data_IF_780935466304
#
_entry.id   IF_780935466304
#
_cell.length_a   1.000
_cell.length_b   1.000
_cell.length_c   1.000
_cell.angle_alpha   90.00
_cell.angle_beta   90.00
_cell.angle_gamma   90.00
#
_symmetry.space_group_name_H-M   'P 1'
#
loop_
_entity.id
_entity.type
_entity.pdbx_description
1 polymer ?
#
# COMPACT_ATOMS: atom_id res chain seq x y z
N UNK A 1 24.41 -9.28 -8.94
CA UNK A 1 25.58 -8.67 -8.53
C UNK A 1 24.75 -8.46 -6.63
N UNK A 2 25.72 -9.03 -6.13
CA UNK A 2 25.12 -9.46 -4.45
C UNK A 2 25.02 -7.05 -4.56
N UNK A 3 23.58 -7.09 -4.07
CA UNK A 3 23.70 -5.31 -3.51
C UNK A 3 24.85 -5.18 -2.73
N UNK A 4 25.55 -4.18 -2.57
CA UNK A 4 26.73 -3.20 -1.89
C UNK A 4 25.56 -2.55 -0.81
N UNK A 5 26.07 -3.05 0.74
CA UNK A 5 25.14 -2.38 1.94
C UNK A 5 25.89 -1.17 1.59
N UNK A 6 25.02 0.07 1.70
CA UNK A 6 25.60 1.44 1.83
C UNK A 6 26.36 1.81 3.38
N UNK A 7 27.09 2.33 3.27
CA UNK A 7 27.81 2.75 4.88
C UNK A 7 26.26 2.83 5.74
N UNK A 8 27.03 1.79 7.11
CA UNK A 8 26.04 1.55 8.06
C UNK A 8 25.64 2.85 8.84
N UNK A 9 25.71 4.30 9.06
CA UNK A 9 25.40 5.54 9.55
C UNK A 9 23.84 6.23 8.27
N UNK A 10 22.74 5.80 8.86
CA UNK A 10 22.26 6.88 8.29
C UNK A 10 22.22 8.48 8.13
N UNK A 11 22.03 8.99 6.82
CA UNK A 11 22.38 9.91 6.48
C UNK A 11 22.30 10.71 7.55
N UNK A 12 23.08 12.36 7.25
CA UNK A 12 22.91 13.05 8.37
C UNK A 12 21.50 14.01 7.80
N UNK A 13 20.73 14.63 8.50
CA UNK A 13 19.98 16.06 8.23
C UNK A 13 21.15 17.12 8.57
N UNK A 14 20.53 18.42 7.48
CA UNK A 14 20.57 19.71 7.55
C UNK A 14 19.80 20.66 8.22
N UNK A 15 19.10 20.76 9.13
CA UNK A 15 17.57 21.77 9.33
C UNK A 15 17.78 22.83 9.28
N UNK A 16 18.56 23.63 8.97
CA UNK A 16 19.07 25.01 8.63
C UNK A 16 19.07 25.01 7.37
N UNK A 17 19.18 23.93 6.01
CA UNK A 17 18.92 24.08 4.71
C UNK A 17 17.59 24.22 4.35
N UNK A 18 17.07 24.94 3.72
CA UNK A 18 15.75 24.63 2.93
C UNK A 18 15.52 23.47 2.29
N UNK A 19 14.25 23.05 2.00
CA UNK A 19 14.13 21.62 1.57
C UNK A 19 14.46 21.68 0.10
N UNK A 20 13.96 23.30 -0.33
CA UNK A 20 14.40 23.53 -2.23
C UNK A 20 15.71 23.99 -1.83
N UNK A 21 17.12 23.83 -1.95
CA UNK A 21 18.14 23.91 -1.60
C UNK A 21 18.36 23.18 -2.36
N UNK A 22 18.99 23.69 -3.77
CA UNK A 22 20.16 22.64 -4.66
C UNK A 22 20.90 22.16 -4.09
N UNK A 23 22.02 22.19 -2.97
CA UNK A 23 23.01 21.65 -2.09
C UNK A 23 22.22 20.59 -1.34
N UNK A 24 21.53 20.93 -0.94
CA UNK A 24 20.26 20.10 -0.07
C UNK A 24 20.01 19.02 -0.89
N UNK A 25 19.79 18.83 -2.01
CA UNK A 25 18.95 18.47 -2.81
C UNK A 25 19.46 16.99 -3.95
N UNK A 26 21.32 17.73 -3.93
CA UNK A 26 21.91 17.00 -4.60
C UNK A 26 22.74 15.96 -3.35
N UNK A 27 22.59 16.41 -2.27
CA UNK A 27 23.22 15.22 -1.48
C UNK A 27 22.21 14.55 -1.00
N UNK A 28 20.80 15.02 -0.92
CA UNK A 28 19.81 13.84 -1.03
C UNK A 28 19.92 12.66 -2.15
N UNK A 29 20.29 13.58 -3.51
CA UNK A 29 19.94 12.35 -4.72
C UNK A 29 21.46 11.31 -4.40
N UNK A 30 22.34 12.10 -3.75
CA UNK A 30 23.35 10.84 -3.67
C UNK A 30 23.43 10.17 -2.76
N UNK A 31 22.63 10.70 -1.70
CA UNK A 31 22.26 9.52 -0.50
C UNK A 31 23.14 10.08 0.69
N UNK A 32 23.95 11.11 0.49
CA UNK A 32 25.07 11.95 1.48
C UNK A 32 24.07 12.69 2.69
N UNK A 33 22.55 12.96 2.69
CA UNK A 33 21.72 14.21 3.60
C UNK A 33 20.39 13.24 3.10
N UNK A 34 19.30 12.89 4.41
CA UNK A 34 18.09 13.26 4.41
C UNK A 34 17.34 13.96 4.73
N UNK A 35 15.93 14.28 4.22
CA UNK A 35 15.16 15.35 4.47
C UNK A 35 14.35 15.05 5.67
N UNK A 36 14.64 16.42 6.46
CA UNK A 36 13.48 16.29 7.68
C UNK A 36 12.18 16.73 7.31
N UNK A 37 11.07 16.12 7.81
CA UNK A 37 9.76 16.29 7.95
C UNK A 37 9.10 17.74 7.55
N UNK A 38 9.88 18.82 7.80
CA UNK A 38 9.58 20.08 7.32
C UNK A 38 9.92 20.95 5.70
N UNK A 39 11.62 20.08 5.56
CA UNK A 39 11.42 20.32 4.22
C UNK A 39 10.88 19.32 3.02
N UNK A 40 10.17 18.26 3.50
CA UNK A 40 9.30 17.29 2.80
C UNK A 40 8.26 18.06 2.41
N UNK A 41 7.68 18.23 3.49
CA UNK A 41 6.37 19.63 3.39
C UNK A 41 6.85 20.75 2.60
N UNK A 42 7.82 21.37 2.80
CA UNK A 42 8.04 22.43 1.56
C UNK A 42 8.10 21.94 0.07
N UNK A 43 8.62 21.07 0.20
CA UNK A 43 9.11 19.90 -1.44
C UNK A 43 7.61 19.92 -2.02
N UNK A 44 7.02 19.65 -1.34
CA UNK A 44 5.55 18.61 -1.36
C UNK A 44 4.18 20.10 -1.58
N UNK A 45 4.53 21.21 -1.16
CA UNK A 45 3.69 22.24 -1.27
C UNK A 45 3.99 23.32 -2.08
N UNK A 46 5.40 23.77 -1.95
CA UNK A 46 6.06 24.60 -2.59
C UNK A 46 6.63 24.67 -4.02
N UNK A 47 7.38 23.20 -4.33
CA UNK A 47 8.66 23.09 -5.08
C UNK A 47 7.37 22.68 -6.45
N UNK A 48 7.62 23.22 -7.66
CA UNK A 48 7.39 23.01 -9.32
C UNK A 48 7.19 21.94 -9.18
N UNK A 49 6.04 21.23 -9.59
CA UNK A 49 5.87 19.31 -9.53
C UNK A 49 6.75 18.83 -10.59
N UNK A 50 6.74 19.18 -12.03
CA UNK A 50 8.23 18.77 -12.71
C UNK A 50 9.45 18.80 -12.35
N UNK A 51 9.90 20.04 -11.50
CA UNK A 51 11.02 20.02 -10.78
C UNK A 51 11.15 18.84 -9.92
N UNK A 52 9.96 18.73 -8.53
CA UNK A 52 10.13 17.99 -8.17
C UNK A 52 10.32 16.18 -8.10
N UNK A 53 9.25 15.96 -9.74
CA UNK A 53 9.55 14.47 -10.22
C UNK A 53 10.94 14.80 -11.08
N UNK A 54 11.36 15.66 -11.06
CA UNK A 54 12.92 15.65 -11.74
C UNK A 54 14.33 15.42 -10.56
N UNK A 55 13.91 15.55 -9.38
CA UNK A 55 14.32 15.19 -8.43
C UNK A 55 14.40 14.30 -7.85
N UNK A 56 13.55 13.90 -7.78
CA UNK A 56 12.66 12.61 -7.29
C UNK A 56 12.97 10.83 -8.43
N UNK A 57 12.92 11.57 -10.15
CA UNK A 57 13.74 10.46 -10.63
C UNK A 57 15.54 10.38 -10.68
N UNK A 58 16.19 11.48 -10.35
CA UNK A 58 17.43 11.18 -10.03
C UNK A 58 17.48 10.62 -9.00
N UNK A 59 17.19 10.53 -7.78
CA UNK A 59 17.08 9.65 -6.57
C UNK A 59 16.78 8.25 -7.56
N UNK A 60 15.85 8.06 -7.60
CA UNK A 60 15.51 6.83 -8.06
C UNK A 60 17.08 6.28 -9.13
N UNK A 61 17.17 6.89 -9.98
CA UNK A 61 18.31 6.74 -10.86
C UNK A 61 19.35 6.22 -10.02
N UNK A 62 19.61 7.07 -9.11
CA UNK A 62 21.29 6.86 -7.99
C UNK A 62 21.01 5.39 -7.38
N UNK A 63 19.48 4.65 -7.14
CA UNK A 63 19.41 3.98 -6.88
C UNK A 63 19.58 2.70 -7.54
N UNK A 64 18.38 3.06 -8.68
CA UNK A 64 18.08 1.47 -9.35
C UNK A 64 18.69 1.38 -10.91
N UNK A 65 19.55 2.75 -11.12
CA UNK A 65 20.35 2.65 -12.57
C UNK A 65 19.23 3.72 -13.18
N UNK A 66 19.47 3.70 -14.86
CA UNK A 66 18.89 4.21 -15.63
C UNK A 66 18.28 2.90 -16.72
N UNK A 67 18.52 1.83 -16.59
CA UNK A 67 18.17 0.92 -17.59
C UNK A 67 17.07 0.31 -16.98
N UNK A 68 16.75 -0.36 -15.83
CA UNK A 68 15.24 -1.32 -15.95
C UNK A 68 14.25 -0.48 -14.93
N UNK A 69 12.85 -0.92 -15.08
CA UNK A 69 11.92 -0.66 -14.09
C UNK A 69 11.29 -2.03 -14.10
N UNK A 70 10.76 -2.24 -13.18
CA UNK A 70 10.18 -4.03 -12.29
C UNK A 70 8.54 -4.01 -12.36
N UNK A 71 8.20 -4.91 -12.39
CA UNK A 71 7.31 -5.28 -12.09
C UNK A 71 6.92 -7.02 -11.53
N UNK A 72 5.52 -7.52 -10.96
CA UNK A 72 5.92 -8.67 -10.43
C UNK A 72 4.19 -9.40 -10.86
N UNK A 73 4.94 -10.88 -10.67
CA UNK A 73 3.44 -11.32 -11.48
C UNK A 73 2.72 -12.14 -10.45
N UNK A 74 2.06 -11.48 -9.53
CA UNK A 74 1.42 -12.35 -8.59
C UNK A 74 -0.38 -12.28 -8.77
N UNK A 75 -1.16 -12.54 -7.34
CA UNK A 75 -2.56 -12.74 -7.55
C UNK A 75 -2.66 -12.10 -6.32
N UNK A 76 -3.71 -11.12 -6.13
CA UNK A 76 -4.47 -10.58 -5.35
C UNK A 76 -5.49 -11.78 -4.59
N UNK A 77 -5.55 -12.31 -3.18
CA UNK A 77 -6.78 -13.33 -2.60
C UNK A 77 -6.97 -12.72 -1.38
N UNK A 78 -8.74 -12.22 -1.95
CA UNK A 78 -8.77 -11.76 -0.15
C UNK A 78 -10.07 -13.17 0.06
N UNK A 79 -9.14 -13.74 0.53
CA UNK A 79 -10.09 -15.01 2.00
C UNK A 79 -11.49 -14.90 2.35
N UNK A 80 -11.54 -13.48 2.67
CA UNK A 80 -12.87 -12.69 3.70
C UNK A 80 -12.91 -11.47 3.23
N UNK A 81 -14.55 -11.15 3.05
CA UNK A 81 -14.83 -9.84 3.24
C UNK A 81 -15.61 -9.72 4.74
N UNK A 82 -15.31 -10.66 5.21
CA UNK A 82 -16.42 -10.35 6.83
C UNK A 82 -15.39 -9.86 7.56
N UNK A 83 -15.88 -8.82 8.47
CA UNK A 83 -14.68 -7.33 9.28
C UNK A 83 -15.37 -7.28 10.16
N UNK A 84 -14.47 -7.36 11.72
CA UNK A 84 -14.84 -6.78 12.77
C UNK A 84 -14.48 -5.18 12.60
N UNK A 85 -13.60 -4.83 11.57
CA UNK A 85 -13.72 -3.01 11.49
C UNK A 85 -14.66 -2.41 11.03
N UNK A 86 -14.88 -1.44 11.20
CA UNK A 86 -15.96 -0.18 10.46
C UNK A 86 -15.29 0.53 10.02
N UNK A 87 -13.94 0.81 9.35
CA UNK A 87 -13.30 1.53 8.75
C UNK A 87 -14.25 2.29 7.56
N UNK A 88 -14.53 3.99 7.70
CA UNK A 88 -15.19 4.70 6.97
C UNK A 88 -14.86 4.99 5.17
N UNK A 89 -13.70 4.66 5.28
CA UNK A 89 -12.80 4.80 4.36
C UNK A 89 -13.45 3.17 2.91
N UNK A 90 -13.87 1.48 3.43
CA UNK A 90 -13.42 0.48 3.38
C UNK A 90 -14.73 0.35 2.37
N UNK A 91 -15.53 0.31 0.98
CA UNK A 91 -16.04 -0.50 0.14
C UNK A 91 -16.30 -2.20 0.44
N UNK A 92 -15.33 -2.53 0.75
CA UNK A 92 -15.10 -3.91 1.01
C UNK A 92 -15.63 -4.49 2.03
N UNK A 93 -15.57 -4.27 2.80
CA UNK A 93 -16.20 -4.97 4.37
C UNK A 93 -17.61 -5.08 4.63
N UNK A 94 -17.88 -6.34 4.74
CA UNK A 94 -19.19 -6.84 5.04
C UNK A 94 -19.44 -7.39 6.62
N UNK A 95 -20.16 -6.78 7.24
CA UNK A 95 -20.92 -7.81 8.60
C UNK A 95 -20.90 -9.30 8.07
N UNK A 96 -20.90 -10.35 9.15
CA UNK A 96 -21.08 -11.64 8.70
C UNK A 96 -22.54 -12.57 8.48
N UNK A 97 -23.88 -11.15 8.42
CA UNK A 97 -24.64 -11.68 8.11
C UNK A 97 -25.04 -10.71 6.99
N UNK A 98 -24.27 -9.70 6.30
CA UNK A 98 -24.90 -9.27 4.63
C UNK A 98 -24.70 -10.39 3.85
N UNK A 99 -26.06 -9.86 2.87
CA UNK A 99 -26.28 -10.98 1.68
C UNK A 99 -25.37 -11.71 0.80
N UNK A 100 -24.16 -10.46 0.90
CA UNK A 100 -22.37 -10.42 -0.20
C UNK A 100 -21.62 -11.05 0.50
N UNK A 101 -21.42 -11.37 1.64
CA UNK A 101 -20.61 -11.50 2.58
C UNK A 101 -20.13 -13.04 2.17
N UNK A 102 -19.22 -13.12 1.92
CA UNK A 102 -18.33 -14.76 2.03
C UNK A 102 -16.66 -15.41 3.00
N UNK A 103 -16.50 -16.10 2.58
CA UNK A 103 -14.88 -16.53 2.79
C UNK A 103 -15.23 -17.79 2.13
N UNK A 104 -13.91 -18.06 1.59
CA UNK A 104 -13.70 -18.81 0.40
C UNK A 104 -13.31 -20.12 0.95
N UNK A 105 -13.27 -21.30 0.54
CA UNK A 105 -12.58 -22.63 0.63
C UNK A 105 -11.56 -22.30 0.74
N UNK A 106 -10.54 -23.36 1.65
CA UNK A 106 -9.17 -23.63 0.88
C UNK A 106 -9.12 -24.08 -0.37
N UNK A 107 -10.19 -25.01 -0.94
CA UNK A 107 -9.54 -25.58 -2.83
C UNK A 107 -10.04 -24.36 -3.67
N UNK A 108 -11.07 -23.79 -3.13
CA UNK A 108 -11.03 -22.17 -3.99
C UNK A 108 -9.59 -21.32 -3.99
N UNK A 109 -9.17 -21.19 -2.84
CA UNK A 109 -7.54 -20.29 -2.91
C UNK A 109 -6.96 -21.62 -3.72
N UNK A 110 -6.86 -22.66 -3.47
CA UNK A 110 -5.58 -23.43 -4.11
C UNK A 110 -5.92 -23.49 -5.87
N UNK A 111 -7.04 -23.22 -6.11
CA UNK A 111 -7.89 -23.10 -7.85
C UNK A 111 -6.81 -21.76 -8.27
N UNK A 112 -7.46 -20.93 -7.41
CA UNK A 112 -6.97 -19.17 -7.89
C UNK A 112 -4.99 -19.21 -8.07
N UNK A 113 -4.70 -20.18 -7.45
CA UNK A 113 -3.24 -20.04 -7.18
C UNK A 113 -2.25 -20.79 -8.35
N UNK A 114 -3.70 -22.13 -8.79
CA UNK A 114 -2.76 -22.76 -9.86
C UNK A 114 -2.97 -22.50 -11.54
N UNK A 115 -4.14 -21.30 -11.12
CA UNK A 115 -4.35 -19.86 -11.97
C UNK A 115 -3.37 -19.82 -12.59
N UNK A 116 -2.94 -18.67 -11.07
CA UNK A 116 -1.51 -17.73 -11.09
C UNK A 116 -0.61 -18.92 -11.56
N UNK A 117 -0.20 -19.92 -11.23
CA UNK A 117 1.18 -20.71 -11.26
C UNK A 117 1.38 -21.05 -13.22
N UNK A 118 -0.05 -20.96 -13.53
CA UNK A 118 0.18 -21.26 -14.60
C UNK A 118 0.18 -20.62 -16.17
N UNK A 119 0.21 -19.02 -15.40
CA UNK A 119 0.97 -17.83 -16.07
C UNK A 119 1.89 -17.26 -15.73
N UNK A 120 3.11 -18.20 -14.67
CA UNK A 120 4.22 -18.28 -14.57
C UNK A 120 4.37 -16.85 -13.47
N UNK A 121 3.59 -16.58 -12.40
CA UNK A 121 3.61 -16.24 -11.08
C UNK A 121 4.40 -17.14 -10.19
N UNK A 122 4.81 -16.06 -9.24
CA UNK A 122 5.99 -16.50 -8.48
C UNK A 122 4.74 -16.34 -6.66
N UNK A 123 3.90 -15.86 -6.82
CA UNK A 123 3.88 -14.85 -5.41
C UNK A 123 2.09 -15.00 -5.22
N UNK A 124 1.80 -14.84 -3.91
CA UNK A 124 0.40 -14.08 -4.01
C UNK A 124 0.50 -13.11 -2.79
N UNK A 125 -0.77 -12.39 -3.09
CA UNK A 125 -0.25 -11.11 -1.94
C UNK A 125 -1.94 -11.57 -1.38
N UNK A 126 -2.50 -12.15 -0.30
CA UNK A 126 -3.36 -12.74 0.35
C UNK A 126 -4.03 -11.76 1.98
N UNK A 127 -4.61 -11.30 1.53
CA UNK A 127 -5.38 -9.98 2.86
C UNK A 127 -7.02 -10.41 2.73
N UNK A 128 -7.78 -10.50 3.97
CA UNK A 128 -8.92 -10.78 4.16
C UNK A 128 -9.47 -9.65 5.16
N UNK A 129 -10.92 -9.65 5.20
CA UNK A 129 -11.46 -8.90 6.63
C UNK A 129 -11.07 -9.94 7.77
N UNK A 130 -11.36 -8.95 9.03
CA UNK A 130 -10.43 -9.28 10.11
C UNK A 130 -11.92 -10.60 10.85
N UNK A 131 -12.07 -11.90 10.59
CA UNK A 131 -13.53 -12.85 10.64
C UNK A 131 -12.74 -13.34 12.15
N UNK A 132 -13.93 -13.27 13.19
CA UNK A 132 -13.19 -13.95 13.99
C UNK A 132 -13.78 -15.55 13.99
N UNK A 133 -14.57 -15.87 12.96
CA UNK A 133 -15.11 -17.38 13.27
C UNK A 133 -13.84 -18.08 12.73
N UNK A 134 -13.14 -17.44 12.06
CA UNK A 134 -11.68 -18.40 11.56
C UNK A 134 -10.91 -18.82 12.85
N UNK A 135 -10.65 -19.95 13.00
CA UNK A 135 -9.53 -20.29 13.99
C UNK A 135 -8.09 -20.02 13.97
N UNK A 136 -7.12 -19.84 14.84
CA UNK A 136 -5.44 -20.20 14.27
C UNK A 136 -4.73 -20.96 13.49
N UNK A 137 -5.61 -22.54 13.94
CA UNK A 137 -5.53 -23.38 12.99
C UNK A 137 -5.98 -23.49 11.29
N UNK A 138 -6.77 -22.73 11.28
CA UNK A 138 -7.71 -22.41 9.43
C UNK A 138 -6.79 -21.76 8.78
N UNK A 139 -5.61 -21.09 8.97
CA UNK A 139 -4.57 -19.90 8.91
C UNK A 139 -3.33 -20.98 8.60
N UNK A 140 -3.01 -21.68 9.39
CA UNK A 140 -1.97 -22.47 9.48
C UNK A 140 -2.04 -23.87 8.31
N UNK A 141 -3.46 -24.21 8.57
CA UNK A 141 -3.91 -24.95 7.50
C UNK A 141 -3.74 -24.96 6.50
N UNK A 142 -4.02 -23.69 6.25
CA UNK A 142 -4.26 -22.91 4.44
C UNK A 142 -2.65 -23.23 4.40
N UNK A 143 -1.81 -22.06 5.06
CA UNK A 143 -0.59 -21.63 4.74
C UNK A 143 0.36 -23.26 4.33
N UNK A 144 0.07 -24.23 4.61
CA UNK A 144 0.58 -25.37 5.06
C UNK A 144 0.24 -26.08 3.48
N UNK A 145 -0.95 -26.18 3.18
CA UNK A 145 -1.51 -26.62 2.33
C UNK A 145 -1.00 -25.42 0.79
N UNK A 146 -1.03 -24.65 0.73
CA UNK A 146 -0.40 -23.84 -0.03
C UNK A 146 0.93 -24.14 0.03
N UNK A 147 1.83 -24.09 0.71
CA UNK A 147 3.04 -24.57 0.37
C UNK A 147 3.00 -26.06 -0.18
N UNK A 148 2.66 -26.86 0.31
CA UNK A 148 2.61 -28.58 0.09
C UNK A 148 2.33 -28.61 -1.45
N UNK A 149 1.51 -27.77 -1.84
CA UNK A 149 0.65 -28.27 -3.37
C UNK A 149 1.52 -27.02 -3.98
N UNK A 150 2.09 -26.25 -4.04
CA UNK A 150 2.47 -24.82 -5.08
C UNK A 150 3.75 -24.53 -4.10
N UNK A 151 5.13 -25.18 -3.91
CA UNK A 151 6.22 -25.00 -3.54
C UNK A 151 7.27 -24.05 -3.50
N UNK A 152 6.87 -23.33 -4.77
CA UNK A 152 7.40 -22.25 -5.76
C UNK A 152 6.58 -20.64 -5.40
N UNK A 153 5.53 -20.90 -4.10
CA UNK A 153 5.20 -19.91 -4.34
C UNK A 153 5.17 -19.11 -3.23
N UNK A 154 5.71 -17.61 -3.22
CA UNK A 154 5.86 -16.94 -2.07
C UNK A 154 4.18 -16.70 -1.55
N UNK A 155 4.27 -16.47 -0.40
CA UNK A 155 3.01 -16.04 0.09
C UNK A 155 3.18 -14.80 1.53
N UNK A 156 2.88 -13.89 0.34
CA UNK A 156 2.78 -12.55 1.11
C UNK A 156 1.12 -12.02 1.55
N UNK A 157 1.34 -12.29 2.78
CA UNK A 157 -0.33 -12.30 3.48
C UNK A 157 -0.23 -11.82 4.97
N UNK A 158 -1.33 -11.46 5.27
CA UNK A 158 -1.74 -11.03 6.30
C UNK A 158 -1.39 -9.51 6.87
N UNK A 159 -2.27 -8.85 7.08
CA UNK A 159 -1.19 -7.35 7.19
C UNK A 159 -1.72 -6.82 8.50
N UNK A 160 -0.97 -5.62 9.68
CA UNK A 160 -1.07 -5.69 10.46
C UNK A 160 -2.31 -5.90 11.60
N UNK A 161 -3.41 -5.05 10.88
CA UNK A 161 -4.46 -4.95 11.63
C UNK A 161 -5.12 -7.00 11.56
N UNK A 162 -4.88 -7.12 10.43
CA UNK A 162 -5.25 -9.26 10.73
C UNK A 162 -4.82 -9.77 12.12
N UNK A 163 -2.68 -9.08 12.50
CA UNK A 163 -2.14 -9.58 12.85
C UNK A 163 -2.53 -9.16 14.42
N UNK A 164 -3.36 -8.22 14.41
CA UNK A 164 -3.58 -7.60 15.93
C UNK A 164 -5.14 -8.11 16.54
N UNK A 165 -6.11 -8.36 15.64
CA UNK A 165 -7.15 -8.93 15.63
C UNK A 165 -6.85 -10.50 16.02
N UNK A 166 -5.72 -11.09 15.44
CA UNK A 166 -4.98 -12.46 15.91
C UNK A 166 -4.92 -12.19 16.91
N UNK A 167 -4.44 -11.31 17.40
CA UNK A 167 -3.50 -11.23 19.31
C UNK A 167 -4.92 -11.28 20.10
N UNK A 168 -6.33 -10.18 19.57
CA UNK A 168 -7.40 -10.49 20.41
C UNK A 168 -8.44 -11.72 20.07
N UNK A 169 -8.63 -12.08 19.42
CA UNK A 169 -9.28 -13.16 18.85
C UNK A 169 -8.43 -14.37 19.65
N UNK A 170 -7.55 -14.73 19.83
CA UNK A 170 -6.60 -16.11 20.30
C UNK A 170 -6.04 -15.66 21.77
N UNK A 171 -5.98 -14.36 21.87
CA UNK A 171 -5.24 -14.10 23.41
C UNK A 171 -4.22 -15.26 23.38
N UNK A 172 -2.88 -14.78 22.73
CA UNK A 172 -1.91 -15.81 22.92
C UNK A 172 -1.14 -15.11 24.18
N UNK A 173 -0.46 -16.40 24.94
CA UNK A 173 0.88 -15.58 25.80
C UNK A 173 1.45 -14.72 25.73
N UNK A 174 2.07 -14.01 26.48
CA UNK A 174 2.65 -12.72 26.82
C UNK A 174 2.74 -11.79 26.99
N UNK A 175 3.41 -11.16 27.91
CA UNK A 175 2.50 -9.81 28.82
C UNK A 175 2.78 -8.16 27.83
N UNK A 176 3.42 -8.51 26.81
CA UNK A 176 3.74 -7.37 25.95
C UNK A 176 2.85 -7.61 24.86
N UNK A 177 2.54 -6.53 23.86
CA UNK A 177 2.36 -6.75 22.12
C UNK A 177 2.84 -7.22 21.45
N UNK A 178 4.38 -6.93 21.59
CA UNK A 178 5.74 -7.43 20.30
C UNK A 178 5.34 -9.43 20.99
N UNK A 179 5.67 -9.62 22.16
CA UNK A 179 5.87 -10.92 23.01
C UNK A 179 4.48 -11.77 22.10
N UNK A 180 3.26 -11.10 22.31
CA UNK A 180 1.81 -11.94 21.99
C UNK A 180 2.04 -11.85 20.25
N UNK A 181 2.21 -10.64 19.49
CA UNK A 181 2.47 -10.77 18.33
C UNK A 181 3.66 -12.02 17.65
N UNK A 182 4.77 -11.53 18.45
CA UNK A 182 5.36 -13.08 17.90
C UNK A 182 5.18 -14.43 17.92
N UNK A 183 4.39 -14.54 19.37
CA UNK A 183 3.88 -16.05 19.83
C UNK A 183 2.90 -16.19 18.15
N UNK A 184 1.74 -15.28 18.02
CA UNK A 184 1.49 -15.68 16.21
C UNK A 184 2.30 -15.87 15.40
N UNK A 185 2.88 -15.02 15.25
CA UNK A 185 3.51 -14.88 13.94
C UNK A 185 4.56 -16.19 13.48
N UNK A 186 5.24 -16.61 14.71
CA UNK A 186 6.28 -17.68 14.70
C UNK A 186 5.42 -18.95 13.89
N UNK A 187 4.23 -18.78 14.52
CA UNK A 187 3.25 -20.08 13.90
C UNK A 187 2.95 -20.17 12.42
N UNK A 188 2.97 -18.73 12.42
CA UNK A 188 2.49 -18.61 10.95
C UNK A 188 3.40 -18.52 9.60
N UNK A 189 4.46 -18.23 10.48
CA UNK A 189 6.03 -18.34 9.76
C UNK A 189 6.30 -19.99 9.46
N UNK A 190 6.14 -20.98 10.79
CA UNK A 190 6.40 -22.03 10.70
C UNK A 190 5.54 -22.81 10.01
N UNK A 191 4.40 -22.62 9.42
CA UNK A 191 3.44 -22.66 8.19
C UNK A 191 3.29 -22.18 7.51
N UNK A 192 4.55 -21.49 7.04
CA UNK A 192 5.25 -21.03 5.16
C UNK A 192 4.76 -19.81 5.21
N UNK A 193 4.45 -18.77 5.95
CA UNK A 193 4.37 -17.34 5.57
C UNK A 193 5.87 -16.81 5.68
N UNK A 194 5.77 -16.16 4.10
CA UNK A 194 7.36 -15.79 3.83
C UNK A 194 7.29 -13.93 3.80
N UNK A 195 5.86 -13.66 4.06
CA UNK A 195 6.32 -11.90 3.54
C UNK A 195 5.24 -11.36 4.17
N UNK A 196 4.80 -9.89 4.73
CA UNK A 196 3.53 -9.56 5.21
C UNK A 196 3.39 -8.25 4.50
N UNK A 197 2.36 -7.82 4.06
CA UNK A 197 1.85 -6.61 3.34
C UNK A 197 2.02 -5.79 4.33
N UNK A 198 2.03 -4.45 3.61
CA UNK A 198 1.62 -3.03 4.29
C UNK A 198 0.56 -2.35 4.49
N UNK A 199 -0.42 -3.62 4.37
CA UNK A 199 -1.99 -2.65 4.11
C UNK A 199 -2.55 -2.41 5.69
N UNK A 200 -3.39 -1.12 5.37
CA UNK A 200 -4.11 -0.77 7.15
C UNK A 200 -2.60 0.19 7.60
N UNK A 201 -1.46 0.81 6.78
CA UNK A 201 -1.09 2.22 7.06
C UNK A 201 -1.80 3.21 6.90
N UNK A 202 -2.56 3.24 6.03
CA UNK A 202 -3.48 4.63 5.52
C UNK A 202 -2.69 5.80 6.42
N UNK A 203 -3.13 6.28 7.23
CA UNK A 203 -2.64 7.67 7.40
C UNK A 203 -2.32 7.68 9.25
N UNK A 204 -1.02 7.88 10.05
CA UNK A 204 -0.09 7.69 10.90
C UNK A 204 -1.36 8.50 11.95
N UNK A 205 -1.42 9.81 11.63
CA UNK A 205 -1.81 10.68 12.90
C UNK A 205 -3.13 10.30 13.41
N UNK A 206 -2.79 10.33 14.72
CA UNK A 206 -3.66 9.97 16.00
C UNK A 206 -5.25 10.45 15.52
N UNK A 207 -5.31 11.62 15.16
CA UNK A 207 -6.73 12.92 15.07
C UNK A 207 -7.42 12.36 13.58
N UNK A 208 -6.31 11.64 12.48
CA UNK A 208 -6.71 10.82 11.38
C UNK A 208 -7.32 9.82 11.68
N UNK A 209 -6.79 9.01 12.51
CA UNK A 209 -7.13 7.42 12.55
C UNK A 209 -8.21 7.10 13.46
N UNK A 210 -8.59 8.09 14.43
CA UNK A 210 -9.58 8.10 15.37
C UNK A 210 -11.04 8.24 14.32
N UNK A 211 -10.89 8.98 13.41
CA UNK A 211 -12.00 9.49 12.31
C UNK A 211 -12.23 8.57 11.34
N UNK A 212 -11.17 7.67 10.71
CA UNK A 212 -11.35 6.78 9.85
C UNK A 212 -11.22 5.48 9.79
N UNK A 213 -10.64 4.91 11.04
CA UNK A 213 -9.93 3.57 11.07
C UNK A 213 -11.00 2.94 12.29
N UNK A 214 -12.37 3.18 12.48
CA UNK A 214 -12.81 2.02 13.86
C UNK A 214 -12.71 0.78 14.03
N UNK A 215 -12.15 0.38 14.58
CA UNK A 215 -11.79 -1.07 15.01
C UNK A 215 -10.56 -1.24 14.45
N UNK A 216 -10.14 -0.88 13.71
CA UNK A 216 -8.53 -0.73 13.60
C UNK A 216 -7.80 -0.47 14.30
N UNK A 217 -6.21 -1.05 13.81
CA UNK A 217 -5.10 -0.89 15.16
C UNK A 217 -4.70 0.56 14.50
N UNK A 218 -4.05 0.98 16.01
CA UNK A 218 -2.93 2.38 15.15
C UNK A 218 -2.40 2.27 14.80
N UNK A 219 -1.55 3.46 14.99
CA UNK A 219 -0.47 3.52 14.60
C UNK A 219 1.47 2.86 14.95
N UNK A 220 1.40 2.97 16.42
CA UNK A 220 2.24 2.27 17.19
C UNK A 220 1.72 0.62 17.28
N UNK A 221 0.78 0.50 16.91
CA UNK A 221 0.29 -1.14 16.74
C UNK A 221 1.49 -1.86 15.39
N UNK A 222 0.45 -1.10 14.57
CA UNK A 222 1.10 -1.19 12.72
C UNK A 222 2.54 -1.24 12.56
N UNK A 223 3.22 -0.58 13.63
CA UNK A 223 4.44 -0.52 13.20
C UNK A 223 5.40 -1.28 14.07
N UNK A 224 4.78 -1.83 15.32
CA UNK A 224 5.08 -2.80 16.01
C UNK A 224 4.81 -4.22 15.85
N UNK A 225 3.88 -4.39 15.27
CA UNK A 225 3.60 -5.47 13.83
C UNK A 225 4.97 -5.69 12.83
N UNK A 226 5.20 -4.89 12.04
CA UNK A 226 5.94 -4.79 11.10
C UNK A 226 7.17 -5.35 11.38
N UNK A 227 7.64 -4.39 12.84
CA UNK A 227 9.50 -4.67 13.53
C UNK A 227 9.43 -6.11 14.24
N UNK A 228 7.93 -6.44 15.03
CA UNK A 228 8.08 -8.12 14.86
C UNK A 228 8.49 -9.15 14.04
N UNK A 229 7.77 -8.81 12.75
CA UNK A 229 8.22 -9.49 11.61
C UNK A 229 9.35 -9.37 11.02
N UNK A 230 10.09 -8.48 10.98
CA UNK A 230 11.40 -8.03 10.61
C UNK A 230 12.11 -8.75 11.37
N UNK A 231 11.67 -8.78 12.65
CA UNK A 231 12.80 -9.74 13.87
C UNK A 231 12.24 -11.03 13.78
N UNK A 232 11.76 -11.71 13.06
CA UNK A 232 11.66 -13.01 12.75
C UNK A 232 12.12 -13.30 11.21
N UNK A 233 12.80 -12.19 10.73
CA UNK A 233 13.65 -12.30 9.21
C UNK A 233 12.58 -12.26 8.27
N UNK A 234 11.46 -12.21 8.40
CA UNK A 234 10.69 -11.21 7.17
C UNK A 234 10.70 -9.95 6.58
N UNK A 235 10.97 -9.78 5.34
CA UNK A 235 10.65 -9.00 4.51
C UNK A 235 9.48 -8.43 4.57
N UNK A 236 9.02 -7.19 4.42
CA UNK A 236 7.44 -6.25 4.08
C UNK A 236 7.33 -5.44 3.16
N UNK A 237 6.20 -4.83 3.57
CA UNK A 237 5.91 -3.81 2.17
C UNK A 237 5.37 -2.52 3.47
N UNK A 238 5.51 -1.00 2.97
CA UNK A 238 4.45 0.06 4.13
C UNK A 238 3.52 0.63 3.30
N UNK A 239 2.28 0.71 3.53
CA UNK A 239 1.39 1.54 2.71
C UNK A 239 0.89 2.79 2.87
N UNK A 240 0.45 3.67 2.31
CA UNK A 240 -0.19 4.69 2.76
C UNK A 240 -1.33 5.41 1.75
N UNK A 241 -2.58 5.60 2.44
CA UNK A 241 -3.32 5.63 1.36
C UNK A 241 -3.77 7.19 2.14
N UNK A 242 -3.61 7.76 1.41
CA UNK A 242 -3.85 9.23 1.22
C UNK A 242 -5.39 10.28 0.26
N UNK A 243 -5.24 11.20 0.27
CA UNK A 243 -6.36 12.12 -0.39
C UNK A 243 -7.90 12.70 0.32
N UNK A 244 -7.89 12.06 1.40
CA UNK A 244 -9.17 12.22 2.61
C UNK A 244 -9.42 13.26 2.97
N UNK A 245 -9.64 13.25 4.82
CA UNK A 245 -9.13 14.26 5.22
C UNK A 245 -8.10 14.87 6.34
N UNK A 246 -6.89 14.27 5.39
CA UNK A 246 -5.50 14.37 6.14
C UNK A 246 -4.89 15.95 5.58
N UNK A 247 -4.25 16.82 6.78
CA UNK A 247 -3.13 17.97 6.34
C UNK A 247 -2.03 17.17 5.58
N UNK A 248 -1.45 18.15 4.80
CA UNK A 248 -0.22 17.74 4.21
C UNK A 248 0.83 16.87 5.33
N UNK A 249 1.15 17.77 6.31
CA UNK A 249 2.07 17.07 7.47
C UNK A 249 1.71 15.62 7.93
N UNK A 250 0.95 15.48 7.80
CA UNK A 250 0.09 14.26 8.20
C UNK A 250 1.27 13.04 7.39
N UNK A 251 0.94 13.20 6.29
CA UNK A 251 1.72 12.41 5.06
C UNK A 251 3.00 12.37 5.41
N UNK A 252 3.80 13.75 5.27
CA UNK A 252 5.15 13.74 5.94
C UNK A 252 5.55 12.40 7.36
N UNK A 253 4.76 13.25 8.36
CA UNK A 253 4.75 12.42 9.38
C UNK A 253 4.54 10.77 9.19
N UNK A 254 3.73 10.35 8.33
CA UNK A 254 3.22 8.83 8.42
C UNK A 254 4.63 8.51 7.58
N UNK A 255 5.32 9.10 6.57
CA UNK A 255 6.50 8.57 6.04
C UNK A 255 7.98 8.76 6.87
N UNK A 256 8.42 10.15 7.98
CA UNK A 256 8.94 10.02 8.86
C UNK A 256 8.95 8.55 9.83
N UNK A 257 7.56 8.26 10.36
CA UNK A 257 7.56 7.13 10.86
C UNK A 257 8.09 5.87 10.47
N UNK A 258 7.84 5.06 9.09
CA UNK A 258 8.26 4.20 8.52
C UNK A 258 9.72 4.65 8.32
N UNK A 259 10.21 5.84 7.94
CA UNK A 259 11.85 5.58 7.93
C UNK A 259 12.22 5.44 9.40
N UNK A 260 11.89 6.04 10.58
CA UNK A 260 12.98 5.71 11.61
C UNK A 260 12.27 3.99 12.15
N UNK A 261 11.03 3.56 11.79
CA UNK A 261 11.46 2.91 12.46
C UNK A 261 12.11 1.00 11.47
N UNK A 262 12.04 1.63 10.16
CA UNK A 262 13.23 1.35 9.43
C UNK A 262 14.46 1.25 9.76
N UNK A 263 15.20 2.59 10.02
CA UNK A 263 16.34 3.02 10.57
C UNK A 263 16.67 1.96 12.03
N UNK A 264 15.66 1.93 12.97
CA UNK A 264 15.56 1.03 14.15
C UNK A 264 15.65 -0.71 13.28
N UNK A 265 15.08 -1.24 12.48
CA UNK A 265 15.28 -2.96 11.88
C UNK A 265 16.76 -2.95 11.60
N UNK A 266 17.01 -1.96 10.78
CA UNK A 266 18.51 -1.79 9.27
C UNK A 266 19.24 -2.00 10.62
N UNK A 267 19.31 -1.14 12.15
CA UNK A 267 20.49 -0.77 13.10
C UNK A 267 19.91 -2.39 13.49
N UNK A 268 19.23 -3.41 14.06
CA UNK A 268 18.98 -4.64 14.61
C UNK A 268 19.71 -5.69 13.79
N UNK A 269 19.23 -5.29 12.64
CA UNK A 269 20.10 -6.18 11.16
C UNK A 269 21.70 -6.38 11.06
N UNK A 270 22.43 -5.72 12.02
CA UNK A 270 23.56 -5.35 12.72
C UNK A 270 24.30 -6.63 13.06
N UNK A 271 23.24 -7.36 14.15
CA UNK A 271 23.83 -7.90 14.79
C UNK A 271 23.21 -9.36 14.76
N UNK A 272 22.25 -9.73 14.40
CA UNK A 272 21.43 -10.71 13.66
C UNK A 272 20.43 -10.52 12.67
N UNK A 273 20.81 -11.74 11.67
CA UNK A 273 19.58 -11.50 10.66
C UNK A 273 17.70 -10.89 10.78
N UNK A 274 17.71 -10.24 10.71
CA UNK A 274 16.45 -9.30 10.96
C UNK A 274 16.16 -8.34 9.28
N UNK A 275 14.99 -8.90 8.98
CA UNK A 275 14.13 -8.63 8.20
C UNK A 275 13.88 -6.76 7.96
N UNK A 276 12.93 -6.07 7.10
CA UNK A 276 13.20 -5.09 6.81
C UNK A 276 11.67 -4.26 5.75
N UNK A 277 11.63 -3.16 5.57
CA UNK A 277 10.88 -2.85 4.59
C UNK A 277 11.04 -2.83 3.29
N UNK A 278 10.80 -3.76 2.13
CA UNK A 278 11.20 -3.64 1.31
C UNK A 278 10.85 -2.50 0.10
N UNK A 279 9.57 -2.20 0.33
CA UNK A 279 8.76 -1.17 -0.53
C UNK A 279 7.90 -0.48 0.14
N UNK A 280 7.91 1.05 -0.73
CA UNK A 280 6.95 1.91 0.20
C UNK A 280 5.83 1.91 -1.17
N UNK A 281 4.14 1.97 -0.85
CA UNK A 281 3.22 2.29 -1.67
C UNK A 281 2.27 3.08 -1.40
N UNK A 282 1.68 4.30 -1.70
CA UNK A 282 1.42 5.25 -1.62
C UNK A 282 0.08 5.43 -3.04
N UNK A 283 -0.81 5.52 -2.28
CA UNK A 283 -2.43 5.38 -3.33
C UNK A 283 -3.47 6.39 -2.91
N UNK A 284 -3.97 7.21 -3.86
CA UNK A 284 -4.99 8.12 -2.88
C UNK A 284 -6.22 7.87 -2.72
N UNK A 285 -7.21 7.86 -2.20
CA UNK A 285 -8.50 7.19 -1.58
C UNK A 285 -9.18 7.36 -2.64
N UNK A 286 -10.15 6.03 -2.54
CA UNK A 286 -11.20 6.10 -4.11
C UNK A 286 -12.30 6.12 -2.75
N UNK A 287 -13.79 6.89 -3.55
CA UNK A 287 -14.62 7.74 -2.73
C UNK A 287 -15.67 7.05 -2.52
N UNK A 288 -16.08 5.97 -3.94
CA UNK A 288 -17.25 5.73 -4.72
C UNK A 288 -17.44 4.42 -3.46
N UNK A 289 -18.80 4.10 -3.19
CA UNK A 289 -19.45 2.82 -2.26
C UNK A 289 -18.91 3.32 -0.62
N UNK A 290 -18.29 4.34 -0.48
CA UNK A 290 -17.59 4.57 1.14
C UNK A 290 -18.73 5.51 1.99
N UNK A 291 -18.20 5.28 3.11
CA UNK A 291 -19.06 6.13 4.20
C UNK A 291 -18.27 7.41 4.08
N UNK A 292 -16.94 7.46 4.30
CA UNK A 292 -16.42 8.84 3.96
C UNK A 292 -16.62 9.02 2.64
N UNK A 293 -16.42 8.96 1.40
CA UNK A 293 -17.14 9.43 0.13
C UNK A 293 -18.28 10.20 0.04
N UNK A 294 -19.04 10.08 1.19
CA UNK A 294 -20.30 10.48 1.40
C UNK A 294 -20.32 12.25 1.87
N UNK A 295 -18.97 12.45 2.31
CA UNK A 295 -19.24 13.72 2.91
C UNK A 295 -18.33 14.95 1.42
N UNK A 296 -18.67 16.22 1.58
CA UNK A 296 -18.49 16.79 0.49
C UNK A 296 -17.15 17.05 0.43
N UNK A 297 -16.45 17.53 -0.84
CA UNK A 297 -15.52 17.46 -1.22
C UNK A 297 -14.92 19.22 -0.79
N UNK A 298 -13.79 19.36 -0.23
CA UNK A 298 -13.57 20.89 0.11
C UNK A 298 -13.15 21.55 -1.31
N UNK A 299 -13.76 22.86 -1.20
CA UNK A 299 -13.41 23.78 -2.30
C UNK A 299 -15.18 23.86 -2.99
N UNK A 300 -15.82 22.50 -2.77
CA UNK A 300 -16.89 22.63 -3.38
C UNK A 300 -18.32 23.35 -3.28
N UNK A 301 -18.09 24.00 -1.98
CA UNK A 301 -19.39 24.88 -1.36
C UNK A 301 -18.77 26.37 -1.37
N UNK A 302 -19.59 27.45 -1.41
CA UNK A 302 -19.86 28.74 -1.60
C UNK A 302 -19.38 28.87 0.58
N UNK A 303 -17.94 29.58 0.94
CA UNK A 303 -17.48 29.60 1.78
C UNK A 303 -16.64 28.69 2.76
N UNK A 304 -16.00 28.03 1.85
CA UNK A 304 -15.07 26.77 1.87
C UNK A 304 -13.72 28.02 2.19
N UNK A 305 -13.15 27.92 3.34
CA UNK A 305 -12.56 28.79 3.54
C UNK A 305 -10.64 28.80 2.51
N UNK A 306 -9.99 29.43 2.89
CA UNK A 306 -8.45 28.94 2.22
C UNK A 306 -7.66 27.99 2.66
N UNK A 307 -7.84 27.84 3.80
CA UNK A 307 -6.85 26.39 4.42
C UNK A 307 -8.24 25.17 4.59
N UNK A 308 -7.13 23.92 4.55
CA UNK A 308 -8.17 22.91 4.17
C UNK A 308 -7.87 22.67 5.57
N UNK A 309 -9.09 22.77 6.64
CA UNK A 309 -9.48 21.59 7.93
C UNK A 309 -8.29 20.80 8.05
N UNK A 310 -7.97 19.71 7.68
CA UNK A 310 -7.38 19.04 7.55
C UNK A 310 -5.35 19.85 8.04
N UNK A 311 -5.57 20.20 6.61
CA UNK A 311 -3.72 21.12 7.52
C UNK A 311 -3.75 21.84 8.83
N UNK A 312 -4.90 22.41 8.96
CA UNK A 312 -4.59 23.21 10.07
C UNK A 312 -4.79 21.73 11.90
N UNK A 313 -5.35 20.77 11.24
CA UNK A 313 -5.17 19.99 12.21
C UNK A 313 -3.73 18.74 12.12
N UNK A 314 -3.06 18.92 11.19
CA UNK A 314 -1.87 18.29 10.49
C UNK A 314 -0.52 19.28 11.57
N UNK A 315 -0.72 20.78 11.22
CA UNK A 315 0.07 21.74 12.20
C UNK A 315 0.02 21.63 13.51
N UNK A 316 -0.91 21.38 13.65
CA UNK A 316 -1.51 21.82 15.40
C UNK A 316 -0.82 20.07 16.09
N UNK A 317 -0.87 18.94 15.29
CA UNK A 317 -0.50 17.80 15.32
C UNK A 317 1.05 17.48 15.79
N UNK A 318 1.44 18.50 15.18
CA UNK A 318 3.31 18.86 15.13
C UNK A 318 4.16 17.54 14.83
N UNK A 319 3.57 16.60 14.02
CA UNK A 319 4.18 15.61 13.49
C UNK A 319 4.33 14.66 14.81
N UNK A 320 3.31 14.66 15.48
CA UNK A 320 2.92 13.82 16.30
C UNK A 320 3.71 14.29 17.70
N UNK A 321 3.85 14.89 18.36
CA UNK A 321 4.24 15.80 19.44
C UNK A 321 2.92 15.78 20.69
N UNK A 322 1.92 15.77 19.90
CA UNK A 322 0.69 16.64 20.74
C UNK A 322 -0.73 15.11 20.05
N UNK A 323 -0.31 14.19 20.37
CA UNK A 323 -1.40 12.92 19.81
C UNK A 323 -2.96 13.00 20.60
N UNK A 324 -2.95 13.82 21.51
CA UNK A 324 -4.24 14.10 22.68
C UNK A 324 -4.86 15.09 21.90
N UNK A 325 -4.71 16.25 20.62
CA UNK A 325 -4.79 17.27 20.12
C UNK A 325 -6.54 16.40 19.68
N UNK A 326 -7.28 17.34 20.45
CA UNK A 326 -8.44 17.53 20.38
C UNK A 326 -8.87 19.10 19.37
N UNK A 327 -8.97 18.43 17.96
CA UNK A 327 -9.25 19.44 16.89
C UNK A 327 -10.30 20.53 17.26
N UNK A 328 -11.38 20.36 17.79
CA UNK A 328 -12.00 21.30 18.23
C UNK A 328 -12.03 22.66 19.39
N UNK A 329 -10.64 22.73 19.45
CA UNK A 329 -10.35 23.35 20.15
C UNK A 329 -9.29 24.68 19.28
N UNK A 330 -9.44 24.04 18.19
CA UNK A 330 -8.21 25.04 16.82
C UNK A 330 -8.86 26.24 16.00
N UNK A 331 -10.26 26.68 17.17
CA UNK A 331 -11.16 27.11 16.10
C UNK A 331 -12.05 26.91 15.11
N UNK A 332 -13.66 27.85 14.85
CA UNK A 332 -14.06 27.32 14.01
C UNK A 332 -13.54 26.55 12.52
N UNK A 333 -12.41 26.62 11.92
CA UNK A 333 -11.90 26.06 10.32
C UNK A 333 -11.86 24.81 10.84
N UNK A 334 -11.53 24.43 11.94
CA UNK A 334 -11.06 22.94 12.15
C UNK A 334 -12.06 22.20 12.44
N UNK A 335 -12.84 22.96 13.00
CA UNK A 335 -14.40 22.08 13.39
C UNK A 335 -15.33 20.85 12.15
N UNK A 336 -14.58 21.19 10.95
CA UNK A 336 -14.78 20.60 9.80
C UNK A 336 -13.96 19.79 10.28
N UNK A 337 -13.05 19.23 10.58
CA UNK A 337 -12.20 18.24 10.29
C UNK A 337 -12.94 16.89 9.99
N UNK A 338 -12.82 15.85 8.96
CA UNK A 338 -13.25 14.67 9.14
C UNK A 338 -14.91 14.65 8.60
N UNK A 339 -15.26 16.47 8.00
CA UNK A 339 -16.52 16.86 7.46
C UNK A 339 -16.65 17.12 5.97
N UNK A 340 -15.56 16.92 5.52
CA UNK A 340 -14.90 17.73 4.19
C UNK A 340 -13.60 16.62 4.17
N UNK A 341 -13.70 16.28 2.70
CA UNK A 341 -12.63 15.19 1.71
C UNK A 341 -11.74 16.19 1.09
N UNK A 342 -10.44 16.29 0.99
CA UNK A 342 -9.44 16.91 -0.21
C UNK A 342 -8.97 15.69 -0.84
N UNK A 343 -9.68 15.45 -2.11
CA UNK A 343 -9.60 14.24 -3.22
C UNK A 343 -7.84 14.72 -3.84
N UNK A 344 -7.29 14.06 -3.89
CA UNK A 344 -6.06 14.00 -4.50
C UNK A 344 -6.69 13.97 -6.05
N UNK A 345 -5.69 14.68 -6.89
CA UNK A 345 -5.57 14.77 -8.35
C UNK A 345 -4.62 13.81 -8.70
N UNK A 346 -4.14 13.55 -10.42
CA UNK A 346 -2.71 13.05 -10.71
C UNK A 346 -2.02 13.42 -10.12
N UNK A 347 -2.03 15.28 -10.10
CA UNK A 347 -0.75 15.87 -10.00
C UNK A 347 -0.11 16.05 -8.37
N UNK A 348 -1.31 16.00 -7.50
CA UNK A 348 -1.13 15.12 -5.75
C UNK A 348 -0.70 14.18 -5.65
N UNK A 349 -0.66 13.46 -6.41
CA UNK A 349 -0.78 12.19 -6.69
C UNK A 349 1.21 11.69 -6.98
N UNK A 350 1.01 12.20 -7.86
CA UNK A 350 2.52 12.39 -8.58
C UNK A 350 3.48 13.34 -7.75
N UNK A 351 3.31 14.26 -6.80
CA UNK A 351 3.81 14.97 -6.15
C UNK A 351 4.00 14.29 -4.82
N UNK A 352 2.71 13.64 -4.10
CA UNK A 352 3.16 12.54 -3.58
C UNK A 352 4.44 11.31 -3.38
N UNK A 353 4.04 10.93 -4.32
CA UNK A 353 5.00 9.85 -4.85
C UNK A 353 6.43 10.48 -5.09
N UNK A 354 6.75 11.65 -5.74
CA UNK A 354 8.07 11.76 -5.61
C UNK A 354 8.53 12.91 -4.32
N UNK A 355 8.14 13.16 -3.60
CA UNK A 355 8.72 13.00 -2.17
C UNK A 355 8.62 11.97 -1.05
N UNK A 356 7.82 11.16 -1.38
CA UNK A 356 7.99 9.88 -0.97
C UNK A 356 9.22 9.15 -0.87
N UNK A 357 10.04 9.05 -2.26
CA UNK A 357 10.80 9.13 -2.69
C UNK A 357 12.41 10.18 -2.36
N UNK A 358 11.90 10.67 -2.39
CA UNK A 358 13.08 11.67 -1.33
C UNK A 358 12.71 11.90 0.20
N UNK A 359 12.01 11.04 0.54
CA UNK A 359 12.17 11.37 2.06
C UNK A 359 12.25 9.95 2.63
N UNK A 360 12.21 8.84 1.97
CA UNK A 360 12.01 7.61 2.11
C UNK A 360 13.75 6.87 1.69
N UNK A 361 14.49 7.57 2.24
CA UNK A 361 16.10 7.17 1.92
C UNK A 361 16.65 5.78 2.46
N UNK A 362 16.16 5.46 3.14
CA UNK A 362 15.97 3.78 3.59
C UNK A 362 15.45 2.77 2.86
N UNK A 363 14.21 3.37 2.37
CA UNK A 363 12.93 2.25 1.84
C UNK A 363 13.92 1.93 0.30
N UNK A 364 14.00 0.54 -0.12
CA UNK A 364 14.18 0.28 -1.38
C UNK A 364 13.74 0.48 -2.60
N UNK A 365 12.46 -0.08 -2.87
CA UNK A 365 11.69 0.20 -4.03
C UNK A 365 10.23 1.43 -3.49
N UNK A 366 10.35 1.96 -4.29
CA UNK A 366 8.88 2.90 -4.03
C UNK A 366 8.09 2.99 -5.52
N UNK A 367 6.34 1.92 -5.32
CA UNK A 367 5.72 1.56 -6.24
C UNK A 367 4.85 2.50 -7.02
N UNK A 368 4.59 2.50 -7.87
CA UNK A 368 3.35 3.31 -8.72
C UNK A 368 2.24 2.85 -8.69
N UNK A 369 1.30 3.27 -8.54
CA UNK A 369 -0.03 3.09 -8.26
C UNK A 369 -1.19 3.23 -9.37
N UNK A 370 -1.06 2.54 -10.41
CA UNK A 370 -1.51 2.52 -11.94
C UNK A 370 -3.14 1.74 -11.45
N UNK A 371 -3.08 0.95 -9.92
CA UNK A 371 -4.41 0.65 -10.06
C UNK A 371 -5.47 1.49 -9.54
N UNK A 372 -5.48 2.37 -8.76
CA UNK A 372 -5.82 3.87 -8.55
C UNK A 372 -6.29 4.79 -9.40
N UNK A 373 -5.13 5.03 -9.92
CA UNK A 373 -4.75 6.13 -11.04
C UNK A 373 -5.22 5.97 -12.34
N UNK A 374 -4.88 5.29 -12.87
CA UNK A 374 -4.72 4.35 -14.40
C UNK A 374 -3.33 4.14 -14.72
N UNK A 375 -3.41 3.85 -16.17
CA UNK A 375 -2.30 3.06 -16.59
C UNK A 375 -1.39 4.10 -16.88
N UNK A 376 -1.78 5.31 -17.66
CA UNK A 376 -0.60 6.42 -18.15
C UNK A 376 -0.32 7.34 -16.68
N UNK A 377 -0.93 7.48 -15.95
CA UNK A 377 -0.32 8.12 -14.46
C UNK A 377 0.50 7.42 -13.73
N UNK A 378 0.45 6.09 -13.57
CA UNK A 378 0.84 5.28 -13.28
C UNK A 378 2.63 5.16 -13.60
N UNK A 379 2.49 5.19 -15.67
CA UNK A 379 3.30 4.97 -16.75
C UNK A 379 4.59 6.76 -15.99
N UNK A 380 3.95 7.55 -16.27
CA UNK A 380 4.62 8.80 -15.67
C UNK A 380 5.35 8.83 -14.47
N UNK A 381 4.18 7.96 -13.36
CA UNK A 381 4.97 7.63 -12.06
C UNK A 381 6.25 7.45 -11.97
N UNK A 382 7.06 6.87 -13.28
CA UNK A 382 8.42 6.08 -13.31
C UNK A 382 9.13 6.98 -13.81
N UNK A 383 8.75 8.50 -14.07
CA UNK A 383 9.51 9.78 -14.02
C UNK A 383 9.32 10.52 -12.66
N UNK A 384 8.79 10.23 -11.95
CA UNK A 384 8.53 10.71 -10.09
C UNK A 384 9.15 10.00 -9.34
N UNK A 385 10.28 9.26 -9.87
CA UNK A 385 10.86 8.39 -8.70
C UNK A 385 10.15 6.69 -8.42
N UNK A 386 9.33 6.54 -9.13
CA UNK A 386 9.09 5.04 -9.09
C UNK A 386 9.79 3.79 -9.75
N UNK A 387 10.58 3.27 -8.88
CA UNK A 387 11.23 1.94 -9.29
C UNK A 387 10.46 0.76 -9.78
N UNK A 388 9.31 0.51 -9.53
CA UNK A 388 7.98 -0.91 -10.03
C UNK A 388 7.19 -0.82 -9.95
N UNK A 389 6.17 -0.86 -11.00
CA UNK A 389 4.70 -0.55 -11.41
C UNK A 389 3.97 -1.09 -10.82
N UNK A 390 4.41 -2.21 -9.72
CA UNK A 390 3.68 -3.18 -8.71
C UNK A 390 3.35 -4.61 -9.86
N UNK A 391 1.91 -5.18 -9.65
CA UNK A 391 1.73 -6.66 -10.01
C UNK A 391 1.18 -6.50 -11.39
N UNK A 392 1.12 -7.36 -12.47
CA UNK A 392 -0.25 -7.90 -12.96
C UNK A 392 -1.24 -8.60 -12.24
N UNK A 393 -2.21 -7.65 -13.02
CA UNK A 393 -3.76 -7.69 -11.93
C UNK A 393 -4.60 -8.32 -12.77
N UNK A 394 -4.46 -9.70 -11.97
CA UNK A 394 -5.75 -10.80 -12.69
C UNK A 394 -7.02 -10.84 -11.85
N UNK A 395 -6.92 -9.77 -10.97
CA UNK A 395 -8.28 -9.72 -10.21
C UNK A 395 -7.93 -8.85 -8.63
N UNK A 396 -8.85 -8.35 -8.83
CA UNK A 396 -8.63 -7.04 -7.79
C UNK A 396 -10.30 -6.91 -7.75
N UNK A 397 -10.69 -6.97 -5.90
CA UNK A 397 -11.76 -6.94 -5.25
C UNK A 397 -11.87 -5.57 -4.14
N UNK A 398 -10.97 -5.44 -3.99
CA UNK A 398 -11.45 -3.92 -2.82
C UNK A 398 -11.40 -3.10 -3.51
N UNK A 399 -10.64 -2.31 -4.10
CA UNK A 399 -10.75 -0.90 -4.96
C UNK A 399 -11.50 -1.35 -5.69
N UNK A 400 -11.72 -2.17 -6.57
CA UNK A 400 -13.30 -2.20 -7.38
C UNK A 400 -14.31 -2.55 -6.90
N UNK A 401 -14.42 -2.71 -5.95
CA UNK A 401 -15.49 -2.33 -4.59
C UNK A 401 -15.96 -0.62 -4.07
N UNK A 402 -14.69 -0.24 -4.30
CA UNK A 402 -14.52 1.53 -4.17
C UNK A 402 -14.66 2.03 -6.08
N UNK A 403 -15.25 1.43 -6.60
CA UNK A 403 -15.88 2.13 -7.90
C UNK A 403 -14.24 2.01 -9.07
N UNK A 404 -13.39 1.58 -8.66
CA UNK A 404 -12.06 1.76 -9.79
C UNK A 404 -11.60 0.54 -9.79
N UNK A 405 -11.57 0.51 -11.35
CA UNK A 405 -11.80 -0.65 -12.19
C UNK A 405 -9.98 -0.64 -13.32
N UNK A 406 -9.06 -0.90 -12.92
CA UNK A 406 -7.66 -1.02 -14.11
C UNK A 406 -6.97 -2.00 -13.69
N UNK A 407 -7.34 -3.21 -14.53
CA UNK A 407 -6.48 -4.51 -14.51
C UNK A 407 -5.26 -3.91 -15.68
N UNK A 408 -4.13 -4.48 -15.15
CA UNK A 408 -3.32 -4.50 -17.15
C UNK A 408 -2.67 -5.93 -16.79
N UNK A 409 -2.96 -6.67 -17.94
CA UNK A 409 -2.08 -8.00 -18.40
C UNK A 409 -0.48 -7.38 -18.21
N UNK A 410 0.46 -8.26 -18.38
CA UNK A 410 2.05 -8.15 -18.37
C UNK A 410 2.26 -8.02 -19.59
N UNK A 411 1.94 -7.91 -20.89
CA UNK A 411 2.07 -6.56 -22.25
C UNK A 411 1.62 -5.78 -22.15
N UNK A 412 0.74 -5.31 -21.26
CA UNK A 412 0.46 -3.71 -21.27
C UNK A 412 1.44 -3.15 -20.36
N UNK A 413 1.97 -3.56 -19.06
CA UNK A 413 2.37 -3.33 -17.71
C UNK A 413 4.24 -3.68 -18.48
N UNK A 414 4.80 -4.25 -19.50
CA UNK A 414 6.13 -3.89 -20.03
C UNK A 414 5.84 -3.08 -21.25
N UNK A 415 5.13 -2.84 -21.93
CA UNK A 415 4.46 -1.79 -23.13
C UNK A 415 4.74 -0.25 -22.48
N UNK A 416 4.41 -0.13 -21.09
CA UNK A 416 4.24 1.08 -20.26
C UNK A 416 5.52 1.47 -19.64
N UNK A 417 6.34 0.67 -18.99
CA UNK A 417 7.43 0.56 -18.50
C UNK A 417 8.63 0.91 -20.23
N UNK A 418 8.60 0.22 -21.25
CA UNK A 418 9.35 0.41 -22.60
C UNK A 418 8.73 1.87 -22.91
N UNK A 419 7.46 2.56 -23.13
CA UNK A 419 6.99 3.64 -23.78
C UNK A 419 7.51 4.78 -22.43
N UNK A 420 7.62 4.50 -21.54
CA UNK A 420 8.78 5.56 -20.45
C UNK A 420 9.97 5.18 -20.39
N UNK A 421 10.76 4.59 -21.21
CA UNK A 421 12.10 4.77 -21.86
C UNK A 421 12.52 3.78 -20.79
N UNK A 422 12.29 2.69 -20.41
CA UNK A 422 13.46 1.69 -19.49
C UNK A 422 13.10 0.27 -20.37
N UNK A 423 13.53 -0.66 -19.47
CA UNK A 423 13.70 -2.59 -19.52
C UNK A 423 12.48 -2.47 -18.74
N UNK A 424 11.65 -3.35 -19.15
CA UNK A 424 10.68 -3.86 -18.49
C UNK A 424 11.16 -5.66 -17.97
N UNK A 425 11.69 -5.38 -15.95
CA UNK A 425 11.80 -6.47 -15.88
C UNK A 425 10.87 -7.62 -15.40
N UNK A 426 10.53 -8.56 -15.16
CA UNK A 426 10.09 -9.56 -14.11
C UNK A 426 10.85 -9.51 -12.68
N UNK A 427 10.82 -9.30 -11.42
CA UNK A 427 10.91 -9.22 -10.11
C UNK A 427 10.31 -10.49 -9.35
N UNK A 428 10.70 -11.09 -8.24
CA UNK A 428 10.39 -11.86 -6.87
C UNK A 428 9.59 -10.97 -5.64
N UNK A 429 9.46 -11.11 -4.41
CA UNK A 429 9.37 -10.16 -3.64
C UNK A 429 10.41 -9.41 -3.08
N UNK A 430 11.60 -10.41 -3.28
CA UNK A 430 12.79 -9.63 -2.58
C UNK A 430 13.35 -8.75 -3.36
N UNK A 431 12.77 -8.29 -4.56
CA UNK A 431 12.80 -7.69 -5.68
C UNK A 431 14.34 -7.83 -6.92
N UNK A 432 14.39 -9.19 -6.69
CA UNK A 432 15.80 -9.93 -7.66
C UNK A 432 15.22 -9.93 -8.52
N UNK A 433 15.86 -10.12 -10.11
CA UNK A 433 15.38 -9.97 -11.32
C UNK A 433 15.21 -11.64 -11.88
N UNK A 434 13.76 -11.93 -12.19
CA UNK A 434 13.51 -13.15 -12.35
C UNK A 434 13.97 -13.45 -13.95
N UNK A 435 13.65 -12.29 -14.82
CA UNK A 435 13.32 -12.06 -16.30
C UNK A 435 13.70 -10.65 -16.80
N UNK A 436 14.44 -10.62 -17.86
CA UNK A 436 14.28 -9.05 -18.53
C UNK A 436 13.91 -9.41 -19.93
N UNK A 437 12.79 -8.52 -19.90
CA UNK A 437 11.76 -8.58 -21.30
C UNK A 437 12.54 -7.52 -22.23
N UNK A 438 13.60 -7.54 -22.42
CA UNK A 438 14.65 -6.81 -23.72
C UNK A 438 15.06 -8.32 -25.15
N UNK A 439 14.10 -8.61 -25.42
CA UNK A 439 14.54 -9.41 -26.85
C UNK A 439 12.78 -9.73 -27.56
N UNK A 440 13.33 -9.59 -28.83
CA UNK A 440 11.95 -9.92 -29.87
C UNK A 440 10.42 -10.80 -29.03
N UNK A 441 10.73 -11.29 -28.23
CA UNK A 441 9.88 -12.68 -28.06
C UNK A 441 9.21 -11.54 -26.43
N UNK A 442 9.37 -10.51 -26.16
CA UNK A 442 8.91 -9.81 -24.91
C UNK A 442 7.36 -9.87 -25.20
N UNK A 443 6.75 -9.75 -24.06
CA UNK A 443 5.00 -9.98 -23.62
C UNK A 443 4.89 -8.50 -24.59
N UNK A 444 5.41 -7.91 -24.59
CA UNK A 444 4.82 -6.21 -25.27
C UNK A 444 5.10 -6.12 -26.40
N UNK A 445 6.25 -6.79 -27.35
CA UNK A 445 6.96 -7.20 -28.70
C UNK A 445 6.05 -7.91 -29.29
N UNK A 446 5.21 -9.04 -29.23
CA UNK A 446 4.91 -9.94 -29.85
C UNK A 446 3.19 -9.48 -29.89
N UNK A 447 2.38 -8.65 -29.47
CA UNK A 447 1.24 -7.86 -29.11
C UNK A 447 1.00 -7.41 -30.65
N UNK A 448 0.40 -7.63 -31.70
CA UNK A 448 -0.05 -6.63 -33.23
C UNK A 448 -1.02 -6.33 -33.05
N UNK A 449 -2.04 -6.55 -32.26
CA UNK A 449 -3.42 -6.08 -32.34
C UNK A 449 -4.12 -5.22 -30.83
N UNK A 450 -3.07 -4.36 -30.56
CA UNK A 450 -3.31 -3.44 -28.70
C UNK A 450 -4.92 -3.38 -28.64
N UNK A 451 -5.60 -3.43 -29.41
CA UNK A 451 -7.28 -2.86 -29.17
C UNK A 451 -7.85 -3.99 -28.33
N UNK A 452 -7.33 -5.54 -28.18
CA UNK A 452 -7.82 -6.89 -27.18
C UNK A 452 -7.18 -6.55 -25.96
N UNK A 453 -6.46 -5.42 -25.52
CA UNK A 453 -5.67 -5.47 -24.61
C UNK A 453 -5.86 -3.90 -23.61
N UNK A 454 -7.10 -3.13 -24.16
CA UNK A 454 -7.75 -2.27 -23.69
C UNK A 454 -8.58 -2.67 -22.39
N UNK A 455 -7.92 -1.74 -20.98
CA UNK A 455 -8.53 -2.14 -20.12
C UNK A 455 -10.04 -2.36 -19.80
N UNK A 456 -10.22 -3.37 -19.63
CA UNK A 456 -11.21 -4.22 -19.31
C UNK A 456 -11.88 -3.95 -18.03
N UNK A 457 -13.32 -3.65 -18.31
CA UNK A 457 -14.15 -3.92 -16.84
C UNK A 457 -14.35 -5.09 -16.02
N UNK A 458 -14.23 -5.33 -14.66
CA UNK A 458 -13.66 -6.23 -14.02
C UNK A 458 -14.87 -7.57 -13.95
N UNK A 459 -14.03 -8.90 -13.86
CA UNK A 459 -15.58 -9.48 -13.27
C UNK A 459 -15.67 -9.76 -12.19
N UNK A 460 -16.36 -9.25 -11.50
CA UNK A 460 -16.70 -9.73 -10.05
C UNK A 460 -17.30 -10.91 -9.78
N UNK A 461 -17.12 -11.22 -8.77
CA UNK A 461 -17.25 -12.06 -7.84
C UNK A 461 -18.93 -12.44 -7.38
N UNK A 462 -19.39 -12.03 -7.84
CA UNK A 462 -20.91 -12.21 -7.59
C UNK A 462 -20.97 -13.41 -7.62
N UNK A 463 -21.78 -14.49 -6.31
CA UNK A 463 -22.43 -15.44 -6.86
C UNK A 463 -23.71 -15.81 -7.89
N UNK A 464 -23.56 -15.64 -9.15
CA UNK A 464 -24.35 -15.52 -10.18
C UNK A 464 -25.58 -16.89 -9.96
N UNK A 465 -25.49 -17.27 -8.90
CA UNK A 465 -27.00 -18.54 -8.43
C UNK A 465 -28.58 -17.70 -7.60
N UNK A 466 -28.33 -17.00 -8.22
CA UNK A 466 -29.39 -16.26 -8.47
C UNK A 466 -30.73 -17.34 -8.92
N UNK A 467 -31.71 -18.20 -8.15
CA UNK A 467 -32.52 -18.32 -9.16
C UNK A 467 -33.66 -17.51 -10.21
N UNK A 468 -33.96 -17.25 -10.86
CA UNK A 468 -34.62 -16.53 -11.20
C UNK A 468 -35.72 -16.13 -10.68
N UNK A 469 -36.19 -14.61 -10.62
CA UNK A 469 -37.32 -14.52 -10.01
C UNK A 469 -38.74 -14.85 -10.71
N UNK A 470 -39.54 -15.69 -9.28
CA UNK A 470 -40.57 -16.42 -9.89
C UNK A 470 -41.49 -15.31 -10.36
N UNK A 471 -41.97 -15.99 -11.52
CA UNK A 471 -43.25 -15.17 -12.51
C UNK A 471 -44.50 -15.86 -11.94
N UNK A 472 -45.08 -14.38 -10.91
CA UNK A 472 -46.31 -14.42 -10.19
C UNK A 472 -47.71 -14.08 -11.75
N UNK A 473 -48.01 -15.40 -11.64
CA UNK A 473 -48.99 -15.53 -12.81
C UNK A 473 -50.04 -15.20 -11.50
N UNK A 474 -50.91 -14.06 -11.82
CA UNK A 474 -52.06 -13.95 -11.52
C UNK A 474 -53.22 -14.33 -12.30
N UNK A 475 -53.61 -15.54 -11.61
CA UNK A 475 -55.25 -15.87 -12.62
C UNK A 475 -56.37 -14.98 -11.93
N UNK A 476 -56.88 -14.44 -13.02
CA UNK A 476 -58.40 -13.41 -12.61
C UNK A 476 -59.47 -14.18 -12.41
N UNK A 477 -59.79 -14.61 -11.41
CA UNK A 477 -61.15 -15.90 -10.89
C UNK A 477 -62.19 -14.28 -10.88
#
# INVERSE_FOLDING_TARGET
MAAQNPSCSSPREYPTCRGCDGGLLEAVVTGEARLTPEQGLELLTRMPTIELGRWADRRCRTLHGDTFRTYVIDRNINYTNVCTAKCTFCAFRRDADDHDSYTLSPEAIYDKIAELVAVGGTQILMQGGMNPALPLAWYEDLLRGIKARFPGIHIHAFSPPEFIEFVHFFDPPGDTLEEKLRFVMKRLVDAGLDSLPGGGGEIFATPVRRKIGLGKCDADAWLTTMYVAHSLGLFTSATMMFGHIEGHADRLHHMLLVRQWQDRALASAEREPFGHYNAFISWPFQRENTPLGRVPDWGSRPGDGEVFPGDLVAEAHAWGEHPELDHRTLGPAAAEFGRRVRRSSAVDYLRTQAVSRLMLDNIFSIGSSWVTMGPHVGQAGLAFGASDMGSVMMEENVVSSAGTTYCLDEAVLCRLIRDAGFVPAQRNNSYDILRVQDHPESPDLRVRDWSAHRARRLHIQTDTSLPSPAELTITRG
#
